data_IF_695406609466
#
_entry.id   IF_695406609466
#
_cell.length_a   1.000
_cell.length_b   1.000
_cell.length_c   1.000
_cell.angle_alpha   90.00
_cell.angle_beta   90.00
_cell.angle_gamma   90.00
#
_symmetry.space_group_name_H-M   'P 1'
#
loop_
_entity.id
_entity.type
_entity.pdbx_description
1 polymer ?
#
# COMPACT_ATOMS: atom_id res chain seq x y z
N UNK A 1 -4.47 -7.47 17.11
CA UNK A 1 -4.02 -6.39 16.23
C UNK A 1 -5.31 -5.57 16.52
N UNK A 2 -5.08 -4.33 16.51
CA UNK A 2 -5.98 -3.13 16.35
C UNK A 2 -6.18 -2.48 14.84
N UNK A 3 -7.23 -2.15 14.43
CA UNK A 3 -7.58 -1.62 12.87
C UNK A 3 -7.67 -0.03 13.47
N UNK A 4 -7.51 0.78 12.88
CA UNK A 4 -7.48 1.71 12.82
C UNK A 4 -8.00 2.89 11.84
N UNK A 5 -8.99 3.63 11.43
CA UNK A 5 -9.77 4.31 10.69
C UNK A 5 -8.92 5.90 10.35
N UNK A 6 -8.54 6.13 9.64
CA UNK A 6 -7.92 7.68 10.08
C UNK A 6 -8.77 8.69 8.91
N UNK A 7 -9.44 8.11 7.97
CA UNK A 7 -10.18 8.89 6.60
C UNK A 7 -9.07 9.24 5.42
N UNK A 8 -9.29 10.65 5.26
CA UNK A 8 -8.43 11.74 4.29
C UNK A 8 -7.26 12.27 5.52
N UNK A 9 -6.03 11.68 4.81
CA UNK A 9 -5.06 12.46 5.58
C UNK A 9 -3.88 12.99 5.00
N UNK A 10 -2.87 14.01 5.14
CA UNK A 10 -2.14 14.47 4.75
C UNK A 10 -0.74 13.39 5.00
N UNK A 11 -0.14 13.13 3.73
CA UNK A 11 0.90 12.28 3.95
C UNK A 11 1.57 12.26 4.81
N UNK A 12 2.60 13.56 4.82
CA UNK A 12 3.67 14.09 5.59
C UNK A 12 3.29 13.57 6.83
N UNK A 13 2.80 14.56 7.85
CA UNK A 13 1.91 14.07 8.97
C UNK A 13 1.43 12.85 8.86
N UNK A 14 0.93 11.80 8.60
CA UNK A 14 0.49 10.70 8.85
C UNK A 14 1.52 9.43 8.64
N UNK A 15 2.36 10.04 7.74
CA UNK A 15 4.15 9.25 7.97
C UNK A 15 4.80 9.64 9.10
N UNK A 16 4.50 11.16 9.62
CA UNK A 16 5.57 11.53 11.24
C UNK A 16 4.47 10.68 12.13
N UNK A 17 3.45 10.16 12.08
CA UNK A 17 2.53 9.71 12.99
C UNK A 17 3.57 8.05 13.06
N UNK A 18 3.66 7.44 11.65
CA UNK A 18 3.72 5.86 11.90
C UNK A 18 5.26 5.70 12.53
N UNK A 19 6.17 7.15 12.36
CA UNK A 19 7.52 7.30 12.83
C UNK A 19 7.50 6.95 14.11
N UNK A 20 6.70 7.60 14.83
CA UNK A 20 6.66 7.95 16.07
C UNK A 20 5.88 6.90 16.67
N UNK A 21 4.74 6.06 16.01
CA UNK A 21 4.31 4.93 17.03
C UNK A 21 5.34 3.93 16.77
N UNK A 22 5.76 3.88 15.64
CA UNK A 22 7.33 2.91 15.25
C UNK A 22 7.86 2.63 16.48
N UNK A 23 8.78 3.73 16.68
CA UNK A 23 10.00 4.08 17.71
C UNK A 23 9.62 4.18 19.29
N UNK A 24 8.52 4.30 19.70
CA UNK A 24 7.54 4.23 20.82
C UNK A 24 7.18 3.17 21.60
N UNK A 25 6.53 2.25 20.61
CA UNK A 25 6.54 1.15 20.46
C UNK A 25 7.35 0.30 21.74
N UNK A 26 6.76 -0.19 22.93
CA UNK A 26 6.88 -1.31 23.87
C UNK A 26 6.73 -2.64 23.43
N UNK A 27 7.40 -3.53 24.39
CA UNK A 27 6.86 -5.09 24.15
C UNK A 27 5.29 -5.53 23.93
N UNK A 28 5.02 -5.00 24.92
CA UNK A 28 3.23 -5.49 24.73
C UNK A 28 2.51 -4.07 24.10
N UNK A 29 2.76 -3.46 23.07
CA UNK A 29 1.75 -2.64 22.38
C UNK A 29 1.55 -3.47 20.70
N UNK A 30 0.39 -3.10 20.96
CA UNK A 30 -0.22 -3.85 19.94
C UNK A 30 0.05 -3.46 18.52
N UNK A 31 0.28 -4.35 17.87
CA UNK A 31 0.09 -4.28 15.81
C UNK A 31 -1.10 -3.48 15.75
N UNK A 32 -0.88 -2.72 15.02
CA UNK A 32 -2.17 -1.65 13.84
C UNK A 32 -1.64 -2.20 12.58
N UNK A 33 -3.13 -2.04 12.24
CA UNK A 33 -3.62 -1.25 10.99
C UNK A 33 -4.28 -0.10 10.79
N UNK A 34 -3.62 0.57 9.96
CA UNK A 34 -3.82 2.44 9.75
C UNK A 34 -4.71 2.33 8.41
N UNK A 35 -6.02 2.35 7.93
CA UNK A 35 -6.67 2.52 7.16
C UNK A 35 -7.02 4.15 6.52
N UNK A 36 -6.34 4.51 5.62
CA UNK A 36 -6.15 6.12 5.40
C UNK A 36 -6.22 5.81 3.31
N UNK A 37 -6.77 7.81 3.17
CA UNK A 37 -6.45 8.15 2.17
C UNK A 37 -5.73 9.14 2.38
N UNK A 38 -5.30 9.55 0.84
CA UNK A 38 -4.26 10.85 0.64
C UNK A 38 -4.94 11.79 -0.29
N UNK A 39 -4.62 13.07 0.21
CA UNK A 39 -4.83 14.42 -1.21
C UNK A 39 -4.12 13.72 -2.22
N UNK A 40 -4.37 14.16 -3.32
CA UNK A 40 -2.80 13.86 -4.68
C UNK A 40 -1.45 14.19 -3.94
N UNK A 41 -0.78 12.73 -4.17
CA UNK A 41 0.31 12.83 -4.01
C UNK A 41 1.62 12.03 -4.40
N UNK A 42 2.81 12.42 -4.55
CA UNK A 42 3.60 11.78 -5.63
C UNK A 42 4.84 11.42 -4.16
N UNK A 43 4.90 10.03 -4.09
CA UNK A 43 6.32 9.60 -3.07
C UNK A 43 7.22 8.72 -3.72
N UNK A 44 8.08 9.49 -3.48
CA UNK A 44 9.50 8.85 -3.72
C UNK A 44 10.30 7.53 -2.65
N UNK A 45 10.27 6.64 -2.98
CA UNK A 45 10.80 5.85 -2.07
C UNK A 45 12.02 5.55 -2.03
N UNK A 46 13.38 4.84 -1.12
CA UNK A 46 14.47 4.94 -1.01
C UNK A 46 15.52 4.41 -2.31
N UNK A 47 14.52 3.77 -3.53
CA UNK A 47 15.40 3.22 -4.34
C UNK A 47 14.86 4.11 -5.60
N UNK A 48 14.05 4.97 -5.54
CA UNK A 48 13.72 5.89 -6.70
C UNK A 48 14.49 6.85 -6.95
N UNK A 49 14.50 6.82 -8.32
CA UNK A 49 15.62 7.54 -8.93
C UNK A 49 14.86 9.36 -9.63
N UNK A 50 15.44 10.28 -9.80
CA UNK A 50 15.07 11.62 -9.72
C UNK A 50 14.56 11.30 -11.45
N UNK A 51 15.12 10.64 -12.28
CA UNK A 51 14.42 10.24 -13.93
C UNK A 51 13.08 9.78 -14.00
N UNK A 52 12.50 9.23 -12.78
CA UNK A 52 11.09 8.63 -12.90
C UNK A 52 10.03 9.41 -12.83
N UNK A 53 10.32 10.47 -12.54
CA UNK A 53 9.11 11.75 -12.54
C UNK A 53 9.41 12.46 -13.91
N UNK A 54 7.98 12.24 -15.07
CA UNK A 54 8.63 12.50 -16.30
C UNK A 54 7.67 14.10 -16.98
N UNK A 55 6.88 14.46 -16.11
CA UNK A 55 5.81 15.50 -16.04
C UNK A 55 5.94 16.33 -15.06
N UNK A 56 6.26 17.73 -14.63
CA UNK A 56 6.01 18.42 -14.14
C UNK A 56 4.84 18.53 -13.38
N UNK A 57 3.50 18.59 -12.25
CA UNK A 57 2.34 18.92 -12.43
C UNK A 57 2.64 19.53 -10.91
N UNK A 58 1.67 20.04 -10.52
CA UNK A 58 1.07 20.43 -9.42
C UNK A 58 1.08 20.00 -8.12
N UNK A 59 0.88 18.44 -8.16
CA UNK A 59 0.95 17.53 -7.73
C UNK A 59 2.28 17.33 -6.40
N UNK A 60 2.16 17.53 -5.29
CA UNK A 60 3.54 17.84 -4.35
C UNK A 60 4.16 16.18 -4.27
N UNK A 61 6.23 16.28 -4.66
CA UNK A 61 6.62 15.00 -4.77
C UNK A 61 7.29 14.79 -3.19
N UNK A 62 6.64 14.28 -2.63
CA UNK A 62 7.28 14.29 -1.06
C UNK A 62 8.03 12.66 -1.41
N UNK A 63 9.95 12.76 -0.49
CA UNK A 63 10.92 12.02 -0.51
C UNK A 63 10.45 11.17 0.82
N UNK A 64 10.23 9.99 0.76
CA UNK A 64 9.65 8.82 1.71
C UNK A 64 10.96 7.71 1.49
N UNK A 65 10.60 6.90 3.31
CA UNK A 65 11.69 6.41 3.29
C UNK A 65 11.71 5.01 3.30
N UNK A 66 10.06 4.53 2.45
CA UNK A 66 9.49 3.21 2.52
C UNK A 66 10.49 2.21 1.25
N UNK A 67 10.29 1.42 1.25
CA UNK A 67 10.88 0.53 -0.29
C UNK A 67 10.38 1.05 -1.14
N UNK A 68 10.87 0.90 -2.63
CA UNK A 68 10.27 0.81 -3.73
C UNK A 68 10.89 2.49 -4.53
N UNK A 69 9.93 2.38 -5.80
CA UNK A 69 10.92 3.87 -6.29
C UNK A 69 9.60 4.95 -6.12
N UNK A 70 9.24 5.53 -7.61
CA UNK A 70 8.15 6.63 -7.27
C UNK A 70 6.88 6.05 -7.27
N UNK A 71 5.68 6.55 -6.60
CA UNK A 71 4.37 6.24 -6.61
C UNK A 71 3.17 7.62 -6.59
N UNK A 72 1.90 7.21 -7.15
CA UNK A 72 0.69 8.06 -6.72
C UNK A 72 -0.31 7.43 -5.97
N UNK A 73 -0.96 8.53 -4.99
CA UNK A 73 -1.34 8.12 -4.13
C UNK A 73 -2.57 9.53 -4.12
N UNK A 74 -3.67 8.88 -3.90
CA UNK A 74 -4.61 9.81 -4.39
C UNK A 74 -6.42 9.82 -3.90
N UNK A 75 -7.60 10.43 -3.72
CA UNK A 75 -8.92 10.08 -3.05
C UNK A 75 -9.29 8.86 -3.68
N UNK A 76 -10.07 8.07 -3.65
CA UNK A 76 -10.44 6.76 -4.16
C UNK A 76 -9.40 5.36 -3.79
N UNK A 77 -8.17 6.14 -3.64
CA UNK A 77 -6.68 4.73 -3.10
C UNK A 77 -6.89 3.90 -1.73
N UNK A 78 -7.78 3.15 -1.68
CA UNK A 78 -7.34 2.26 -0.15
C UNK A 78 -5.72 2.44 0.04
N UNK A 79 -5.54 2.92 0.94
CA UNK A 79 -4.03 2.53 1.53
C UNK A 79 -4.32 2.09 3.10
N UNK A 80 -3.64 0.99 3.67
CA UNK A 80 -3.48 0.02 4.34
C UNK A 80 -1.67 -0.24 5.40
N UNK A 81 -1.72 1.12 5.82
CA UNK A 81 -0.30 1.14 6.69
C UNK A 81 -0.45 0.03 7.86
N UNK A 82 0.71 -1.06 7.83
CA UNK A 82 1.28 -2.16 8.21
C UNK A 82 2.10 -2.25 9.74
N UNK A 83 1.62 -1.46 10.82
CA UNK A 83 2.42 -0.71 11.85
C UNK A 83 2.73 -2.44 12.81
N UNK A 84 3.89 -3.18 12.60
CA UNK A 84 3.62 -4.75 12.99
C UNK A 84 5.09 -5.03 13.18
N UNK A 85 5.19 -5.66 14.35
CA UNK A 85 6.56 -6.29 15.01
C UNK A 85 6.81 -7.99 14.50
N UNK A 86 7.63 -7.70 13.00
CA UNK A 86 8.11 -8.79 12.31
C UNK A 86 8.46 -9.95 13.61
N UNK A 87 9.49 -9.61 14.50
CA UNK A 87 9.79 -10.32 15.44
C UNK A 87 8.88 -11.33 16.00
N UNK A 88 7.85 -10.29 16.50
CA UNK A 88 6.64 -11.25 16.98
C UNK A 88 5.82 -12.28 16.33
N UNK A 89 5.76 -11.84 15.05
CA UNK A 89 5.76 -12.97 14.13
C UNK A 89 6.42 -14.12 13.52
N UNK A 90 7.70 -14.02 14.03
CA UNK A 90 8.37 -15.26 13.54
C UNK A 90 9.02 -14.87 12.05
N UNK A 91 8.41 -13.80 11.36
CA UNK A 91 8.55 -13.76 10.05
C UNK A 91 9.75 -12.80 9.60
N UNK A 92 10.23 -12.82 8.15
CA UNK A 92 10.71 -12.18 7.28
C UNK A 92 9.92 -10.88 6.90
N UNK A 93 10.63 -9.90 6.29
CA UNK A 93 10.10 -8.88 5.35
C UNK A 93 9.11 -9.36 4.12
N UNK A 94 10.29 -10.20 3.07
CA UNK A 94 9.44 -10.89 2.71
C UNK A 94 7.99 -11.72 2.50
N UNK A 95 8.04 -12.60 3.41
CA UNK A 95 7.22 -13.61 3.92
C UNK A 95 5.60 -12.18 4.52
N UNK A 96 6.24 -11.18 5.23
CA UNK A 96 5.37 -10.22 5.12
C UNK A 96 4.56 -9.42 3.59
N UNK A 97 5.61 -9.22 3.16
CA UNK A 97 4.63 -8.75 1.61
C UNK A 97 4.16 -9.62 1.06
N UNK A 98 4.37 -10.86 0.94
CA UNK A 98 3.95 -12.44 0.64
C UNK A 98 2.23 -12.18 1.16
N UNK A 99 2.07 -12.44 2.35
CA UNK A 99 0.78 -12.20 3.01
C UNK A 99 -0.07 -10.95 2.62
N UNK A 100 0.64 -9.96 2.55
CA UNK A 100 -0.05 -8.75 2.16
C UNK A 100 -0.79 -9.13 0.45
N UNK A 101 -0.05 -9.65 0.02
CA UNK A 101 -0.36 -9.66 -1.83
C UNK A 101 -1.48 -10.91 -1.66
N UNK A 102 -1.17 -12.06 -0.75
CA UNK A 102 -2.14 -12.76 -0.53
C UNK A 102 -3.49 -12.05 -0.17
N UNK A 103 -3.42 -11.33 1.08
CA UNK A 103 -4.88 -10.74 1.44
C UNK A 103 -5.44 -9.95 0.20
N UNK A 104 -4.81 -9.25 -0.63
CA UNK A 104 -5.08 -8.53 -1.20
C UNK A 104 -5.11 -9.71 -2.30
N UNK A 105 -5.17 -10.66 -3.10
CA UNK A 105 -5.80 -11.22 -4.25
C UNK A 105 -7.14 -12.21 -3.88
N UNK A 106 -6.91 -12.73 -2.64
CA UNK A 106 -8.25 -13.36 -1.72
C UNK A 106 -9.12 -12.00 -1.86
N UNK A 107 -9.40 -10.99 -1.53
CA UNK A 107 -10.39 -9.85 -1.45
C UNK A 107 -10.80 -9.66 -2.37
N UNK A 108 -9.64 -9.56 -3.07
CA UNK A 108 -9.62 -9.67 -5.65
C UNK A 108 -11.06 -10.54 -5.77
N UNK A 109 -10.48 -11.92 -5.10
CA UNK A 109 -10.85 -13.12 -5.68
C UNK A 109 -12.94 -12.98 -5.37
N UNK A 110 -13.60 -12.65 -4.08
CA UNK A 110 -15.00 -12.23 -3.83
C UNK A 110 -15.69 -11.89 -4.61
N UNK A 111 -14.74 -10.20 -5.57
CA UNK A 111 -15.76 -9.80 -6.60
C UNK A 111 -15.02 -10.41 -7.91
N UNK A 112 -14.90 -11.54 -8.06
CA UNK A 112 -14.14 -12.61 -9.09
C UNK A 112 -13.62 -11.76 -10.01
N UNK A 113 -12.33 -10.68 -9.41
CA UNK A 113 -11.29 -10.55 -10.26
C UNK A 113 -9.90 -11.49 -9.86
N UNK A 114 -9.52 -12.07 -11.46
CA UNK A 114 -8.73 -13.00 -11.15
C UNK A 114 -7.39 -11.76 -11.44
N UNK A 115 -6.64 -12.20 -9.83
CA UNK A 115 -5.26 -11.63 -9.83
C UNK A 115 -4.05 -12.17 -9.36
N UNK A 116 -3.03 -11.64 -9.54
CA UNK A 116 -1.65 -12.60 -9.97
C UNK A 116 -0.27 -11.61 -9.48
N UNK A 117 0.56 -12.04 -8.81
CA UNK A 117 2.04 -11.66 -7.91
C UNK A 117 2.36 -11.82 -9.07
N UNK A 118 3.76 -10.95 -9.87
CA UNK A 118 4.56 -11.50 -10.62
C UNK A 118 6.51 -11.53 -9.57
N UNK A 119 7.03 -12.60 -9.97
CA UNK A 119 8.52 -12.34 -9.53
C UNK A 119 9.07 -11.35 -9.72
N UNK A 120 9.81 -10.93 -8.89
CA UNK A 120 10.51 -9.44 -9.00
C UNK A 120 10.13 -8.43 -9.05
N UNK A 121 8.58 -8.06 -8.86
CA UNK A 121 8.00 -6.76 -9.25
C UNK A 121 6.58 -7.16 -8.10
N UNK A 122 6.86 -6.47 -6.76
CA UNK A 122 6.21 -6.40 -5.44
C UNK A 122 5.15 -5.85 -6.24
N UNK A 123 3.28 -5.96 -5.68
CA UNK A 123 2.55 -5.83 -6.62
C UNK A 123 1.21 -6.85 -6.90
N UNK A 124 0.26 -6.65 -6.69
CA UNK A 124 -1.09 -7.26 -7.45
C UNK A 124 -1.55 -7.12 -8.57
N UNK A 125 -1.54 -7.93 -9.89
CA UNK A 125 -1.65 -7.43 -11.15
C UNK A 125 -2.65 -8.30 -11.70
N UNK A 126 -3.40 -7.45 -12.38
CA UNK A 126 -4.84 -7.90 -13.44
C UNK A 126 -4.42 -7.42 -14.50
N UNK A 127 -4.31 -8.68 -15.35
CA UNK A 127 -4.31 -8.63 -16.98
C UNK A 127 -2.80 -7.92 -17.37
N UNK A 128 -2.32 -7.91 -16.23
CA UNK A 128 -0.59 -7.53 -16.22
C UNK A 128 -0.94 -6.11 -15.85
N UNK A 129 -1.22 -5.23 -15.99
CA UNK A 129 -2.01 -4.39 -15.33
C UNK A 129 -1.96 -3.92 -13.54
N UNK A 130 -1.00 -3.32 -12.91
CA UNK A 130 -1.27 -3.27 -11.57
C UNK A 130 -2.13 -2.59 -10.76
N UNK A 131 -2.85 -2.94 -9.86
CA UNK A 131 -3.99 -2.62 -9.29
C UNK A 131 -3.42 -2.25 -8.02
N UNK A 132 -2.49 -2.86 -7.37
CA UNK A 132 -1.98 -3.03 -6.03
C UNK A 132 -0.46 -2.68 -5.83
N UNK A 133 0.13 -1.37 -4.87
CA UNK A 133 1.67 -1.29 -4.63
C UNK A 133 2.04 -1.74 -3.28
N UNK A 134 2.80 -2.10 -3.30
CA UNK A 134 2.85 -3.02 -2.05
C UNK A 134 4.75 -2.04 -1.75
N UNK A 135 4.86 -1.15 -0.37
CA UNK A 135 6.00 -0.85 -0.07
C UNK A 135 6.14 -0.92 1.66
N UNK A 136 7.36 -1.12 2.45
CA UNK A 136 7.49 -1.26 3.63
C UNK A 136 8.44 -0.46 4.18
N UNK A 137 8.63 -0.12 4.95
CA UNK A 137 9.98 0.29 5.89
C UNK A 137 10.04 -0.57 7.06
N UNK A 138 11.10 -1.26 7.76
CA UNK A 138 11.62 -1.99 8.22
C UNK A 138 12.48 -1.19 9.59
N UNK A 139 12.46 -1.21 10.67
CA UNK A 139 13.62 -0.49 11.36
C UNK A 139 13.19 -1.48 12.72
N UNK A 140 14.63 -2.00 12.83
CA UNK A 140 14.55 -2.64 14.57
C UNK A 140 13.87 -3.72 14.58
N UNK A 141 13.13 -4.66 13.29
CA UNK A 141 12.17 -5.80 13.17
C UNK A 141 10.88 -5.29 13.04
N UNK A 142 10.66 -3.49 13.25
CA UNK A 142 9.02 -3.27 13.27
C UNK A 142 8.72 -2.57 11.89
N UNK A 143 7.88 -2.81 11.36
CA UNK A 143 7.12 -2.43 10.03
C UNK A 143 6.43 -0.75 9.88
N UNK A 144 6.80 0.18 8.78
CA UNK A 144 5.51 0.44 8.99
C UNK A 144 5.44 1.48 7.48
N UNK A 145 4.30 2.00 6.64
CA UNK A 145 4.31 1.89 5.13
C UNK A 145 3.24 0.75 5.04
N UNK A 146 3.01 0.11 3.98
CA UNK A 146 2.42 -0.70 3.67
C UNK A 146 2.00 -1.33 2.30
N UNK A 147 0.73 -1.12 2.03
CA UNK A 147 0.17 -1.32 0.71
C UNK A 147 -1.08 -0.36 0.24
N UNK A 148 -1.23 -0.40 -0.92
CA UNK A 148 -2.00 0.93 -1.25
C UNK A 148 -2.89 0.04 -2.70
N UNK A 149 -4.50 -0.42 -2.93
CA UNK A 149 -5.10 -0.83 -3.63
C UNK A 149 -5.80 0.41 -4.41
N UNK A 150 -6.34 0.42 -5.52
CA UNK A 150 -6.84 1.41 -6.59
C UNK A 150 -8.01 0.84 -6.78
N UNK A 151 -8.84 1.60 -6.52
CA UNK A 151 -10.30 1.51 -6.00
C UNK A 151 -11.29 2.32 -7.07
N UNK A 152 -11.59 3.36 -6.82
CA UNK A 152 -12.28 4.18 -7.66
C UNK A 152 -11.47 5.46 -7.56
N UNK A 153 -10.15 5.93 -8.19
CA UNK A 153 -9.20 7.11 -8.32
C UNK A 153 -8.93 7.50 -9.41
N UNK A 154 -8.55 8.89 -9.46
CA UNK A 154 -8.04 9.29 -10.99
C UNK A 154 -6.78 8.55 -11.22
N UNK A 155 -6.81 7.90 -12.01
CA UNK A 155 -5.77 7.05 -12.86
C UNK A 155 -5.00 8.39 -13.61
N UNK A 156 -5.23 8.90 -14.06
CA UNK A 156 -4.22 9.90 -14.77
C UNK A 156 -2.81 10.60 -14.91
N UNK A 157 -2.78 10.88 -13.11
CA UNK A 157 -0.97 10.94 -13.00
C UNK A 157 -0.22 10.03 -12.65
N UNK A 158 -0.81 9.13 -12.99
CA UNK A 158 0.38 7.77 -13.01
C UNK A 158 0.70 8.18 -14.24
N UNK A 159 0.05 8.44 -15.35
CA UNK A 159 0.62 8.93 -17.03
C UNK A 159 1.89 9.61 -16.45
N UNK A 160 2.06 10.55 -15.20
CA UNK A 160 3.80 11.42 -15.12
C UNK A 160 4.56 11.15 -14.87
N UNK A 161 4.90 9.11 -14.33
CA UNK A 161 6.10 8.98 -13.56
C UNK A 161 5.53 7.74 -14.68
N UNK A 162 7.13 6.75 -13.71
CA UNK A 162 7.13 5.59 -14.60
C UNK A 162 7.11 4.54 -13.45
N UNK A 163 5.82 4.34 -12.88
CA UNK A 163 5.90 3.01 -11.41
C UNK A 163 7.02 2.06 -11.52
N UNK A 164 7.40 1.99 -10.12
CA UNK A 164 8.21 1.26 -10.28
C UNK A 164 9.62 0.47 -11.00
N UNK A 165 9.65 2.18 -11.38
CA UNK A 165 10.80 1.81 -12.60
C UNK A 165 10.60 1.58 -14.10
N UNK A 166 8.89 0.64 -14.35
CA UNK A 166 8.97 0.23 -15.53
C UNK A 166 8.30 1.60 -16.01
N UNK A 167 9.23 1.47 -17.37
CA UNK A 167 8.40 2.84 -18.56
C UNK A 167 6.47 1.51 -18.99
N UNK A 168 6.08 1.98 -19.08
CA UNK A 168 4.62 1.69 -19.73
C UNK A 168 3.82 0.85 -19.13
N UNK A 169 4.17 0.70 -17.52
CA UNK A 169 3.08 0.03 -17.02
C UNK A 169 2.24 0.09 -16.59
N UNK A 170 1.19 0.02 -17.26
CA UNK A 170 -0.36 -0.05 -16.95
C UNK A 170 -0.78 -0.01 -15.64
N UNK A 171 -1.78 0.70 -15.27
CA UNK A 171 -2.22 0.33 -13.83
C UNK A 171 -3.79 0.32 -14.04
N UNK A 172 -4.39 -0.12 -12.83
CA UNK A 172 -6.27 -0.44 -13.05
C UNK A 172 -6.71 -0.48 -11.34
N UNK A 173 -7.82 -0.09 -11.54
CA UNK A 173 -8.75 -0.13 -10.20
C UNK A 173 -9.82 -0.88 -10.48
N UNK A 174 -10.39 -0.71 -9.13
CA UNK A 174 -11.65 -1.90 -9.09
C UNK A 174 -12.75 -1.23 -10.21
N UNK A 175 -12.80 0.08 -10.10
CA UNK A 175 -13.81 0.32 -10.55
C UNK A 175 -14.04 0.32 -11.90
N UNK A 176 -12.94 -0.53 -12.65
CA UNK A 176 -12.81 -0.48 -14.21
C UNK A 176 -13.62 -2.24 -14.24
N UNK A 177 -13.20 -2.94 -13.31
CA UNK A 177 -13.27 -4.41 -13.24
C UNK A 177 -14.68 -5.13 -12.94
N UNK A 178 -15.65 -3.95 -11.60
CA UNK A 178 -16.67 -3.89 -11.28
C UNK A 178 -17.88 -3.17 -10.34
N UNK A 179 -18.99 -3.38 -10.63
CA UNK A 179 -20.11 -2.47 -10.45
C UNK A 179 -20.25 -1.89 -9.42
N UNK A 180 -20.23 -2.67 -8.14
CA UNK A 180 -20.44 -2.42 -6.55
C UNK A 180 -19.77 -2.58 -5.55
N UNK A 181 -18.92 -1.62 -6.17
CA UNK A 181 -17.66 -0.70 -5.22
C UNK A 181 -18.03 0.17 -3.93
N UNK A 182 -17.53 -0.09 -2.56
CA UNK A 182 -17.61 0.35 -1.69
C UNK A 182 -16.60 0.45 -0.85
N UNK A 183 -15.23 1.94 -0.84
CA UNK A 183 -14.16 1.60 -0.40
C UNK A 183 -13.91 1.17 0.89
N UNK A 184 -15.32 2.21 1.98
CA UNK A 184 -15.29 1.18 3.39
C UNK A 184 -15.33 -0.09 3.30
N UNK A 185 -16.00 -0.86 2.55
CA UNK A 185 -16.10 -2.21 2.74
C UNK A 185 -15.08 -3.38 2.32
N UNK A 186 -14.59 -2.57 0.92
CA UNK A 186 -13.72 -2.99 0.40
C UNK A 186 -12.28 -2.89 1.48
N UNK A 187 -12.18 -1.89 2.01
CA UNK A 187 -11.17 -1.53 3.31
C UNK A 187 -11.40 -2.40 4.79
N UNK A 188 -12.84 -3.02 4.90
CA UNK A 188 -12.78 -3.85 6.07
C UNK A 188 -12.60 -5.29 5.76
N UNK A 189 -13.08 -5.60 4.66
CA UNK A 189 -12.82 -6.92 3.99
C UNK A 189 -11.10 -7.33 3.96
N UNK A 190 -10.44 -6.32 3.38
CA UNK A 190 -8.65 -6.03 3.06
C UNK A 190 -8.08 -6.31 4.69
N UNK A 191 -8.64 -5.44 5.31
CA UNK A 191 -8.06 -5.20 6.39
C UNK A 191 -8.36 -6.53 7.57
N UNK A 192 -9.45 -7.03 7.83
CA UNK A 192 -9.87 -8.24 8.02
C UNK A 192 -9.20 -9.64 7.89
N UNK A 193 -9.16 -9.67 6.49
CA UNK A 193 -8.06 -10.47 5.78
C UNK A 193 -6.35 -10.55 6.21
N UNK A 194 -6.29 -9.50 5.80
CA UNK A 194 -5.07 -9.18 6.19
C UNK A 194 -4.35 -9.64 7.98
N UNK A 195 -5.10 -9.11 8.77
CA UNK A 195 -5.40 -9.13 9.92
C UNK A 195 -5.43 -10.85 10.52
N UNK A 196 -5.80 -11.97 9.87
CA UNK A 196 -5.98 -13.38 9.86
C UNK A 196 -4.77 -13.62 8.95
N UNK A 197 -4.17 -13.29 8.23
CA UNK A 197 -2.80 -14.06 7.87
C UNK A 197 -2.03 -13.59 8.81
N UNK A 198 -2.07 -12.50 9.66
CA UNK A 198 -0.98 -12.15 10.09
C UNK A 198 -0.80 -12.34 11.51
N UNK A 199 -1.99 -12.72 11.93
CA UNK A 199 -2.61 -13.36 13.36
C UNK A 199 -2.55 -15.19 13.82
N UNK A 200 -2.46 -15.61 12.55
CA UNK A 200 -2.65 -17.53 12.30
C UNK A 200 -1.15 -17.75 12.09
N UNK A 201 -0.51 -17.64 12.75
CA UNK A 201 1.26 -18.08 12.92
C UNK A 201 1.08 -18.66 14.52
#
# INVERSE_FOLDING_TARGET
MKITKLGLQNYTQTWELMQVFSANRQVDTEDELWIVEHPPVFTQGISGKVGHLLQNSDIPVVQSDRGGQITYHGPGQLIVYCLIDLKRLGIGVKKMVSLMEMAIIDVLSHYNIHSQTKNGAPGVYVADAKIAALGLKVKNGRTYHGLSLNVDMDLSPFSHINPCGYQDLAVTQLADLTDNIKIETIASELTQTLKKYVTRN
#
